data_IF_429145858503
#
_entry.id   IF_429145858503
#
_cell.length_a   1.000
_cell.length_b   1.000
_cell.length_c   1.000
_cell.angle_alpha   90.00
_cell.angle_beta   90.00
_cell.angle_gamma   90.00
#
_symmetry.space_group_name_H-M   'P 1'
#
loop_
_entity.id
_entity.type
_entity.pdbx_description
1 polymer ?
#
# COMPACT_ATOMS: atom_id res chain seq x y z
N UNK A 1 18.11 -5.05 30.62
CA UNK A 1 18.96 -4.18 29.07
C UNK A 1 19.04 -4.74 27.73
N UNK A 2 17.58 -4.35 27.08
CA UNK A 2 17.49 -4.81 25.74
C UNK A 2 18.35 -4.06 24.71
N UNK A 3 19.95 -3.84 24.95
CA UNK A 3 20.65 -2.87 24.35
C UNK A 3 21.86 -3.99 24.03
N UNK A 4 22.65 -3.32 23.63
CA UNK A 4 23.78 -4.22 22.75
C UNK A 4 24.81 -3.85 24.17
N UNK A 5 25.46 -4.63 24.53
CA UNK A 5 26.76 -3.90 25.70
C UNK A 5 27.97 -3.60 25.89
N UNK A 6 28.54 -4.01 24.42
CA UNK A 6 29.71 -3.40 23.79
C UNK A 6 29.83 -3.49 22.50
N UNK A 7 30.84 -2.94 21.88
CA UNK A 7 31.45 -3.22 20.74
C UNK A 7 30.50 -1.89 19.70
N UNK A 8 30.71 -1.88 18.21
CA UNK A 8 30.42 -0.34 17.90
C UNK A 8 29.08 -0.05 18.00
N UNK A 9 27.86 -0.91 18.36
CA UNK A 9 26.49 -0.25 18.40
C UNK A 9 26.27 -0.57 19.84
N UNK A 10 27.27 -0.35 21.06
CA UNK A 10 27.13 -0.09 22.44
C UNK A 10 25.66 0.61 22.69
N UNK A 11 24.85 0.51 23.47
CA UNK A 11 23.92 1.26 23.82
C UNK A 11 22.66 0.98 22.74
N UNK A 12 22.87 0.63 21.82
CA UNK A 12 21.86 0.78 20.55
C UNK A 12 21.04 -0.51 21.05
N UNK A 13 19.40 -0.45 20.64
CA UNK A 13 18.40 -1.84 20.61
C UNK A 13 18.87 -2.91 20.18
N UNK A 14 18.48 -3.97 20.81
CA UNK A 14 18.67 -4.99 19.67
C UNK A 14 17.82 -5.61 18.63
N UNK A 15 18.33 -5.58 17.65
CA UNK A 15 17.51 -6.80 16.70
C UNK A 15 18.13 -7.93 15.98
N UNK A 16 17.93 -9.27 17.25
CA UNK A 16 18.68 -10.31 17.65
C UNK A 16 17.50 -11.34 16.62
N UNK A 17 16.14 -11.02 16.41
CA UNK A 17 15.14 -11.96 16.61
C UNK A 17 14.37 -11.21 15.60
N UNK A 18 13.42 -12.44 15.30
CA UNK A 18 12.21 -11.75 14.36
C UNK A 18 11.04 -11.13 15.37
N UNK A 19 11.19 -11.36 16.74
CA UNK A 19 10.60 -10.72 17.24
C UNK A 19 10.82 -9.02 17.65
N UNK A 20 12.20 -9.44 18.01
CA UNK A 20 12.99 -7.69 18.08
C UNK A 20 12.42 -6.97 16.78
N UNK A 21 12.96 -7.20 15.74
CA UNK A 21 12.42 -6.88 14.27
C UNK A 21 10.98 -6.33 14.03
N UNK A 22 9.95 -7.21 14.85
CA UNK A 22 8.59 -7.02 14.62
C UNK A 22 7.97 -5.86 15.96
N UNK A 23 9.05 -5.93 16.90
CA UNK A 23 8.76 -4.59 18.20
C UNK A 23 9.13 -3.24 17.68
N UNK A 24 10.30 -3.26 16.36
CA UNK A 24 10.97 -1.83 15.91
C UNK A 24 9.75 -1.48 15.63
N UNK A 25 8.49 -2.02 14.19
CA UNK A 25 7.72 -1.84 13.76
C UNK A 25 6.96 -1.58 14.24
N UNK A 26 6.15 -2.27 15.20
CA UNK A 26 5.40 -1.39 16.15
C UNK A 26 5.45 -0.18 17.25
N UNK A 27 6.88 -0.65 17.85
CA UNK A 27 6.99 0.56 18.24
C UNK A 27 7.02 1.88 17.79
N UNK A 28 7.60 1.78 16.57
CA UNK A 28 8.02 3.46 15.99
C UNK A 28 6.74 3.68 14.78
N UNK A 29 6.14 2.77 14.63
CA UNK A 29 4.63 3.36 13.63
C UNK A 29 3.97 4.05 13.69
N UNK A 30 2.76 5.05 13.95
CA UNK A 30 2.10 5.69 14.10
C UNK A 30 0.64 4.70 13.92
N UNK A 31 0.76 3.86 13.16
CA UNK A 31 -0.13 2.92 13.12
C UNK A 31 -0.61 2.53 14.09
N UNK A 32 0.62 1.78 14.98
CA UNK A 32 0.41 0.88 16.28
C UNK A 32 1.13 1.87 17.29
N UNK A 33 1.49 2.69 17.26
CA UNK A 33 1.96 3.34 18.78
C UNK A 33 1.05 4.90 18.51
N UNK A 34 -0.08 5.23 19.63
CA UNK A 34 -0.57 6.42 19.83
C UNK A 34 0.16 7.55 19.97
N UNK A 35 1.15 7.78 20.48
CA UNK A 35 2.19 8.85 20.84
C UNK A 35 2.98 9.15 19.69
N UNK A 36 3.30 8.30 18.54
CA UNK A 36 4.05 8.70 17.33
C UNK A 36 2.82 8.90 16.49
N UNK A 37 1.60 8.22 16.51
CA UNK A 37 0.28 8.93 15.94
C UNK A 37 -0.12 10.16 15.84
N UNK A 38 -0.21 11.00 17.23
CA UNK A 38 -0.41 12.07 17.97
C UNK A 38 0.55 12.79 17.36
N UNK A 39 2.02 12.59 17.46
CA UNK A 39 2.89 12.91 17.18
C UNK A 39 3.45 13.55 15.67
N UNK A 40 2.69 12.66 14.45
CA UNK A 40 2.95 12.50 13.64
C UNK A 40 1.84 13.13 12.38
N UNK A 41 0.54 13.68 13.16
CA UNK A 41 -0.19 14.28 12.99
C UNK A 41 0.17 15.93 13.46
N UNK A 42 0.22 15.67 14.55
CA UNK A 42 0.75 17.18 15.14
C UNK A 42 1.79 17.91 13.81
N UNK A 43 2.81 16.92 13.29
CA UNK A 43 4.03 17.41 12.27
C UNK A 43 3.10 17.73 10.44
N UNK A 44 2.36 16.77 10.54
CA UNK A 44 1.26 17.23 9.30
C UNK A 44 0.48 18.97 9.81
N UNK A 45 -0.12 18.92 10.41
CA UNK A 45 -0.86 20.40 11.02
C UNK A 45 0.23 21.16 10.77
N UNK A 46 1.58 21.30 10.90
CA UNK A 46 2.23 22.24 10.65
C UNK A 46 2.44 22.60 9.11
N UNK A 47 2.26 21.41 8.57
CA UNK A 47 2.11 21.58 7.10
C UNK A 47 0.89 22.67 6.41
N UNK A 48 -0.29 22.24 7.26
CA UNK A 48 -1.63 22.39 6.25
C UNK A 48 -1.98 23.14 7.03
N UNK A 49 -1.16 24.08 7.91
CA UNK A 49 -2.03 24.89 9.11
C UNK A 49 -3.21 25.08 10.13
N UNK A 50 -3.87 23.41 10.07
CA UNK A 50 -4.75 23.26 10.84
C UNK A 50 -4.50 21.31 11.51
N UNK A 51 -5.54 21.76 12.40
CA UNK A 51 -5.09 20.87 13.79
C UNK A 51 -5.53 19.29 13.03
N UNK A 52 -4.83 18.52 13.91
CA UNK A 52 -5.20 17.02 13.11
C UNK A 52 -5.34 15.89 14.12
N UNK A 53 -4.22 16.32 15.24
CA UNK A 53 -3.90 15.76 16.25
C UNK A 53 -5.50 14.46 17.01
N UNK A 54 -6.67 15.72 16.79
CA UNK A 54 -7.89 14.95 17.29
C UNK A 54 -8.72 13.41 16.64
N UNK A 55 -7.23 13.32 15.45
CA UNK A 55 -7.94 11.86 14.92
C UNK A 55 -6.89 10.92 15.40
N UNK A 56 -6.01 10.84 16.18
CA UNK A 56 -4.98 9.66 17.50
C UNK A 56 -5.57 10.52 18.96
N UNK A 57 -5.97 11.61 19.22
CA UNK A 57 -5.96 11.55 20.68
C UNK A 57 -6.66 10.55 21.83
N UNK A 58 -7.90 10.29 21.12
CA UNK A 58 -8.71 9.56 21.65
C UNK A 58 -7.91 7.85 21.98
N UNK A 59 -6.58 7.77 20.61
CA UNK A 59 -5.88 6.58 21.00
C UNK A 59 -4.43 6.69 21.51
N UNK A 60 -4.18 7.84 21.99
CA UNK A 60 -2.70 8.44 22.18
C UNK A 60 -1.81 7.16 22.94
N UNK A 61 -2.45 6.73 24.20
CA UNK A 61 -2.00 5.73 24.84
C UNK A 61 -1.82 4.06 24.41
N UNK A 62 -2.57 3.70 23.07
CA UNK A 62 -2.90 2.82 22.68
C UNK A 62 -1.34 1.83 22.24
N UNK A 63 -0.53 0.95 22.15
CA UNK A 63 0.46 0.46 21.81
C UNK A 63 0.45 -1.34 21.82
N UNK A 64 0.49 -1.23 20.50
CA UNK A 64 0.25 -2.94 19.98
C UNK A 64 1.35 -3.62 19.76
N UNK A 65 1.37 -5.07 20.67
CA UNK A 65 2.45 -5.24 20.58
C UNK A 65 2.32 -6.58 20.36
N UNK A 66 3.34 -7.59 20.15
CA UNK A 66 3.60 -8.56 18.74
C UNK A 66 3.06 -10.03 19.48
N UNK A 67 3.52 -9.71 20.93
CA UNK A 67 2.46 -10.90 22.29
C UNK A 67 1.08 -10.88 22.28
N UNK A 68 0.31 -9.54 21.68
CA UNK A 68 -0.86 -9.46 21.89
C UNK A 68 -1.42 -9.92 20.96
N UNK A 69 -1.08 -9.63 19.92
CA UNK A 69 -1.27 -9.62 18.12
C UNK A 69 -1.76 -10.95 18.08
N UNK A 70 -0.65 -11.52 18.91
CA UNK A 70 -1.03 -13.23 18.97
C UNK A 70 -1.85 -13.84 19.51
N UNK A 71 -2.12 -12.74 20.97
CA UNK A 71 -3.40 -13.15 21.66
C UNK A 71 -5.27 -13.12 21.08
N UNK A 72 -5.03 -12.09 20.42
CA UNK A 72 -6.11 -11.46 19.39
C UNK A 72 -5.91 -10.38 18.50
N UNK A 73 -5.72 -10.46 17.29
CA UNK A 73 -5.42 -9.75 16.30
C UNK A 73 -6.11 -7.81 16.59
N UNK A 74 -5.17 -6.97 16.42
CA UNK A 74 -5.72 -5.71 16.96
C UNK A 74 -6.37 -4.53 15.48
N UNK A 75 -7.00 -4.00 15.55
CA UNK A 75 -7.00 -2.89 14.86
C UNK A 75 -5.97 -1.53 15.00
N UNK A 76 -5.77 -1.14 13.82
CA UNK A 76 -4.75 0.10 13.84
C UNK A 76 -5.23 1.31 14.15
N UNK A 77 -4.84 2.40 14.29
CA UNK A 77 -5.16 3.72 14.64
C UNK A 77 -4.67 4.27 13.24
N UNK A 78 -5.85 5.63 13.28
CA UNK A 78 -5.73 6.29 12.10
C UNK A 78 -4.16 6.99 12.13
N UNK A 79 -3.64 7.09 10.83
CA UNK A 79 -2.48 7.77 10.54
C UNK A 79 -2.54 8.57 9.73
N UNK A 80 -1.27 10.20 9.26
CA UNK A 80 -1.24 10.47 8.48
C UNK A 80 -0.59 10.23 7.32
N UNK A 81 0.23 8.78 7.58
CA UNK A 81 0.65 8.17 6.33
C UNK A 81 -0.77 7.58 4.93
N UNK A 82 -1.75 7.28 5.88
CA UNK A 82 -2.94 7.07 4.96
C UNK A 82 -4.01 8.07 4.66
N UNK A 83 -5.02 8.26 3.84
CA UNK A 83 -6.07 9.06 3.98
C UNK A 83 -7.60 8.72 4.23
N UNK A 84 -7.65 7.83 4.56
CA UNK A 84 -8.64 7.23 5.53
C UNK A 84 -9.04 6.78 7.49
N UNK A 85 -10.21 6.84 7.77
CA UNK A 85 -9.88 6.61 9.35
C UNK A 85 -10.28 5.58 9.76
N UNK A 86 -9.82 4.96 10.74
CA UNK A 86 -9.98 3.67 11.66
C UNK A 86 -10.87 3.88 13.03
N UNK A 87 -11.79 4.21 12.43
CA UNK A 87 -12.88 4.47 13.77
C UNK A 87 -14.04 3.33 13.34
N UNK A 88 -14.59 3.67 14.82
CA UNK A 88 -15.91 2.61 15.19
C UNK A 88 -17.27 3.24 14.55
N UNK A 89 -17.18 4.11 13.85
CA UNK A 89 -18.51 5.14 13.24
C UNK A 89 -18.16 5.15 11.68
N UNK A 90 -17.03 5.14 11.53
CA UNK A 90 -16.61 5.33 10.07
C UNK A 90 -15.85 3.85 9.48
N UNK A 91 -16.55 3.39 8.39
CA UNK A 91 -15.36 2.11 7.78
C UNK A 91 -14.07 2.98 6.84
N UNK A 92 -12.79 2.69 6.79
CA UNK A 92 -11.78 3.28 6.07
C UNK A 92 -12.44 3.68 4.79
N UNK A 93 -11.75 4.57 4.31
CA UNK A 93 -12.03 5.41 3.09
C UNK A 93 -10.83 5.92 2.39
N UNK A 94 -10.50 5.73 0.89
CA UNK A 94 -9.49 6.35 0.51
C UNK A 94 -9.89 7.79 0.56
N UNK A 95 -8.93 8.40 0.78
CA UNK A 95 -9.14 9.91 0.29
C UNK A 95 -10.16 10.95 1.46
N UNK A 96 -10.78 10.19 2.16
CA UNK A 96 -11.46 10.79 3.39
C UNK A 96 -10.62 12.15 4.07
N UNK A 97 -9.59 11.88 4.21
CA UNK A 97 -9.11 13.22 5.70
C UNK A 97 -9.20 14.10 3.96
N UNK A 98 -8.60 13.72 2.67
CA UNK A 98 -8.46 14.89 1.94
C UNK A 98 -9.69 15.60 1.60
N UNK A 99 -11.08 15.37 1.47
CA UNK A 99 -12.55 15.82 1.59
C UNK A 99 -12.37 16.40 3.03
N UNK A 100 -12.69 15.56 4.37
CA UNK A 100 -13.16 15.98 5.36
C UNK A 100 -11.86 16.92 6.14
N UNK A 101 -10.63 16.85 6.23
CA UNK A 101 -9.68 17.33 7.06
C UNK A 101 -8.64 18.60 6.16
N UNK A 102 -9.25 18.67 4.78
CA UNK A 102 -8.88 19.71 3.86
C UNK A 102 -7.54 19.14 3.61
N UNK A 103 -6.81 17.94 3.80
CA UNK A 103 -5.43 18.19 3.83
C UNK A 103 -4.94 18.00 2.31
N UNK A 104 -4.37 18.67 1.09
CA UNK A 104 -3.82 18.38 -0.42
C UNK A 104 -3.71 17.04 -0.52
N UNK A 105 -4.44 16.95 -2.00
CA UNK A 105 -3.55 15.49 -2.20
C UNK A 105 -2.02 16.04 -2.85
N UNK A 106 -1.39 14.87 -2.57
CA UNK A 106 0.40 15.16 -2.83
C UNK A 106 0.14 15.26 -4.75
N UNK A 107 -0.29 16.50 -5.32
CA UNK A 107 -0.61 16.71 -6.74
C UNK A 107 -0.01 18.22 -6.92
N UNK A 108 0.05 18.70 -8.42
CA UNK A 108 0.63 20.01 -8.50
C UNK A 108 -0.49 20.80 -8.39
N UNK A 109 -1.49 20.60 -8.34
CA UNK A 109 -2.61 21.10 -7.74
C UNK A 109 -2.85 21.30 -6.23
N UNK A 110 -2.31 20.52 -6.08
CA UNK A 110 -3.08 20.05 -4.61
C UNK A 110 -4.66 19.01 -4.44
N UNK A 111 -4.84 19.00 -5.56
CA UNK A 111 -6.51 18.41 -6.05
C UNK A 111 -5.99 17.08 -6.68
N UNK A 112 -7.26 16.95 -7.13
CA UNK A 112 -7.31 15.27 -7.70
C UNK A 112 -7.01 16.11 -9.35
N UNK A 113 -5.62 15.80 -9.86
CA UNK A 113 -5.06 16.08 -11.08
C UNK A 113 -6.40 15.35 -12.10
N UNK A 114 -6.98 16.29 -12.64
CA UNK A 114 -7.48 15.78 -14.21
C UNK A 114 -6.49 16.29 -15.28
N UNK A 115 -5.99 17.39 -15.42
CA UNK A 115 -4.46 17.62 -16.50
C UNK A 115 -3.46 17.24 -16.27
N UNK A 116 -2.82 16.53 -16.77
CA UNK A 116 -1.32 16.07 -16.71
C UNK A 116 -0.55 16.98 -17.13
N UNK A 117 0.30 18.09 -17.13
CA UNK A 117 0.85 18.64 -17.38
C UNK A 117 2.34 18.90 -17.99
N UNK A 118 2.97 17.67 -17.55
CA UNK A 118 4.34 17.50 -17.80
C UNK A 118 4.42 17.06 -19.29
N UNK A 119 5.60 17.57 -20.13
CA UNK A 119 5.80 17.45 -21.24
C UNK A 119 5.68 16.22 -22.05
N UNK A 120 6.38 15.08 -21.62
CA UNK A 120 5.83 13.95 -22.00
C UNK A 120 4.28 13.62 -22.09
N UNK A 121 3.30 13.78 -20.90
CA UNK A 121 1.89 13.93 -20.78
C UNK A 121 1.07 14.56 -21.77
N UNK A 122 1.64 15.49 -21.99
CA UNK A 122 0.89 16.48 -23.63
C UNK A 122 1.34 15.86 -24.85
N UNK A 123 2.89 15.37 -25.34
CA UNK A 123 3.47 14.95 -26.62
C UNK A 123 2.81 13.87 -26.99
N UNK A 124 2.73 12.84 -25.63
CA UNK A 124 2.18 11.71 -25.33
C UNK A 124 0.80 11.69 -26.06
N UNK A 125 -0.41 13.05 -25.78
CA UNK A 125 -1.39 13.21 -25.63
C UNK A 125 -2.33 12.06 -24.54
N UNK A 126 -1.82 12.39 -23.29
CA UNK A 126 -2.09 11.81 -22.01
C UNK A 126 -2.35 12.98 -21.64
N UNK A 127 -2.48 13.89 -21.97
CA UNK A 127 -2.82 15.13 -20.72
C UNK A 127 -4.39 15.29 -20.02
N UNK A 128 -5.20 14.41 -20.67
CA UNK A 128 -6.77 14.62 -20.22
C UNK A 128 -6.98 12.82 -20.53
N UNK A 129 -7.91 12.14 -20.36
CA UNK A 129 -7.65 10.80 -20.19
C UNK A 129 -8.50 10.94 -21.92
N UNK A 130 -8.40 10.26 -22.66
CA UNK A 130 -8.95 9.41 -23.74
C UNK A 130 -9.01 8.23 -24.01
N UNK A 131 -9.45 7.72 -25.32
CA UNK A 131 -9.95 6.28 -25.58
C UNK A 131 -8.15 5.85 -26.56
N UNK A 132 -7.62 4.85 -25.61
CA UNK A 132 -6.95 3.90 -26.47
C UNK A 132 -6.61 2.71 -26.91
N UNK A 133 -6.86 2.05 -28.09
CA UNK A 133 -7.00 1.16 -28.54
C UNK A 133 -5.76 -0.15 -27.75
N UNK A 134 -6.04 -1.56 -27.87
CA UNK A 134 -4.87 -2.37 -27.39
C UNK A 134 -3.95 -2.01 -28.21
N UNK A 135 -2.93 -2.24 -27.86
CA UNK A 135 -1.35 -1.97 -28.98
C UNK A 135 -0.94 -3.10 -29.87
N UNK A 136 -0.72 -3.35 -30.97
CA UNK A 136 -0.60 -4.52 -31.75
C UNK A 136 0.98 -5.25 -31.13
N UNK A 137 1.02 -6.04 -30.24
CA UNK A 137 2.68 -6.52 -29.91
C UNK A 137 3.24 -7.00 -31.32
N UNK A 138 2.72 -7.33 -32.14
CA UNK A 138 2.85 -8.16 -33.36
C UNK A 138 3.85 -9.20 -33.30
N UNK A 139 3.49 -10.35 -31.96
CA UNK A 139 4.11 -11.60 -31.72
C UNK A 139 3.28 -12.83 -32.46
N UNK A 140 2.18 -12.38 -33.19
CA UNK A 140 1.70 -13.67 -33.83
C UNK A 140 2.31 -13.91 -35.32
N UNK A 141 2.00 -12.92 -36.03
CA UNK A 141 2.44 -13.13 -37.63
C UNK A 141 3.41 -13.56 -38.07
N UNK A 142 4.87 -13.24 -37.62
CA UNK A 142 6.10 -13.71 -37.92
C UNK A 142 6.11 -15.28 -37.26
N UNK A 143 5.14 -16.15 -36.79
CA UNK A 143 5.75 -17.42 -36.12
C UNK A 143 4.54 -18.11 -36.69
N UNK A 144 3.58 -17.86 -36.73
CA UNK A 144 1.68 -18.40 -37.34
C UNK A 144 2.39 -19.34 -38.61
N UNK A 145 2.30 -20.88 -38.57
CA UNK A 145 2.22 -21.79 -39.95
C UNK A 145 3.80 -22.24 -39.66
N UNK A 146 4.85 -21.17 -39.03
CA UNK A 146 6.26 -21.91 -39.63
C UNK A 146 6.29 -23.49 -39.07
N UNK A 147 5.38 -23.69 -38.24
CA UNK A 147 5.52 -24.86 -37.26
C UNK A 147 4.47 -25.69 -37.01
N UNK A 148 4.14 -25.90 -38.41
CA UNK A 148 2.52 -26.76 -38.44
C UNK A 148 2.36 -28.41 -38.30
N UNK A 149 1.70 -28.66 -37.27
CA UNK A 149 1.44 -29.88 -37.22
C UNK A 149 0.06 -31.01 -37.56
N UNK A 150 -0.04 -30.27 -38.65
CA UNK A 150 -1.23 -30.12 -39.54
C UNK A 150 -2.56 -29.53 -39.13
N UNK A 151 -2.71 -29.53 -38.28
CA UNK A 151 -4.27 -28.94 -37.65
C UNK A 151 -4.36 -27.44 -38.01
N UNK A 152 -5.32 -26.84 -38.00
CA UNK A 152 -5.60 -25.10 -38.03
C UNK A 152 -4.89 -24.56 -36.69
N UNK A 153 -4.51 -23.62 -37.44
CA UNK A 153 -4.24 -22.48 -36.12
C UNK A 153 -5.23 -21.19 -35.95
N UNK A 154 -5.22 -20.76 -35.03
CA UNK A 154 -6.51 -19.61 -34.91
C UNK A 154 -5.16 -18.64 -33.53
N UNK A 155 -5.20 -17.08 -34.31
CA UNK A 155 -4.58 -16.16 -33.55
C UNK A 155 -6.04 -15.34 -32.47
N UNK A 156 -5.85 -15.77 -30.96
CA UNK A 156 -6.94 -14.96 -30.19
C UNK A 156 -5.66 -14.10 -29.10
N UNK A 157 -6.84 -13.45 -28.21
CA UNK A 157 -5.94 -12.50 -27.09
C UNK A 157 -6.12 -13.60 -25.91
N UNK A 158 -5.09 -13.30 -25.52
CA UNK A 158 -4.53 -14.30 -24.35
C UNK A 158 -4.60 -13.62 -22.97
N UNK A 159 -5.80 -13.16 -22.32
CA UNK A 159 -5.88 -12.95 -21.07
C UNK A 159 -5.20 -13.49 -19.96
N UNK A 160 -5.13 -13.30 -18.74
CA UNK A 160 -4.56 -14.25 -17.53
C UNK A 160 -5.09 -13.55 -16.29
N UNK A 161 -6.41 -13.57 -16.15
CA UNK A 161 -7.07 -13.02 -14.86
C UNK A 161 -6.44 -14.06 -13.66
N UNK A 162 -6.73 -13.50 -12.32
CA UNK A 162 -6.14 -14.31 -11.63
C UNK A 162 -6.68 -15.39 -11.52
N UNK A 163 -6.06 -16.94 -11.05
CA UNK A 163 -7.41 -17.88 -10.94
C UNK A 163 -7.91 -18.08 -9.58
N UNK A 164 -8.93 -18.81 -9.41
CA UNK A 164 -10.05 -18.90 -8.50
C UNK A 164 -9.26 -20.38 -7.57
N UNK A 165 -8.05 -21.23 -7.78
CA UNK A 165 -7.43 -22.45 -7.02
C UNK A 165 -5.60 -22.13 -6.84
N UNK A 166 -6.01 -20.96 -6.31
CA UNK A 166 -4.65 -20.28 -5.51
C UNK A 166 -4.52 -18.73 -5.58
N UNK A 167 -3.43 -18.36 -4.76
CA UNK A 167 -2.88 -17.25 -5.21
C UNK A 167 -1.64 -16.94 -6.03
N UNK A 168 -1.30 -16.68 -6.78
CA UNK A 168 -0.50 -16.67 -7.84
C UNK A 168 0.01 -18.21 -7.99
N UNK A 169 0.72 -18.64 -8.16
CA UNK A 169 1.58 -19.97 -7.51
C UNK A 169 1.44 -21.01 -6.42
N UNK A 170 0.91 -20.21 -5.72
CA UNK A 170 1.12 -20.69 -4.09
C UNK A 170 -0.37 -21.37 -4.14
N UNK A 171 -0.64 -22.65 -3.55
CA UNK A 171 -1.33 -23.29 -3.70
C UNK A 171 -1.07 -24.15 -4.83
N UNK A 172 -0.96 -23.35 -6.11
CA UNK A 172 -1.08 -24.23 -7.68
C UNK A 172 -0.90 -25.96 -7.32
N UNK A 173 0.23 -26.21 -7.06
CA UNK A 173 0.41 -27.75 -6.45
C UNK A 173 0.01 -28.22 -5.90
N UNK A 174 -0.99 -27.39 -4.56
CA UNK A 174 -1.76 -27.85 -3.74
C UNK A 174 -2.97 -29.23 -4.41
N UNK A 175 -2.98 -30.11 -3.47
CA UNK A 175 -3.57 -31.45 -4.15
C UNK A 175 -5.71 -31.00 -4.28
N UNK A 176 -5.61 -30.21 -3.18
CA UNK A 176 -7.12 -29.91 -2.78
C UNK A 176 -7.37 -28.77 -3.72
N UNK A 177 -6.51 -27.80 -4.49
CA UNK A 177 -6.86 -27.00 -5.40
C UNK A 177 -6.55 -27.71 -6.46
N UNK A 178 -6.79 -28.78 -6.85
CA UNK A 178 -6.05 -29.68 -8.51
C UNK A 178 -7.46 -30.57 -8.62
N UNK A 179 -7.71 -31.07 -7.60
CA UNK A 179 -9.29 -31.92 -7.60
C UNK A 179 -10.50 -31.44 -7.14
#
# INVERSE_FOLDING_TARGET
NYTKAEGPAKGQPKLETAIDAAEMILTLAPETNGQVAVKAWKALSEITGREHAHLALNKEDEKIRFRDIQAQPRKIISSPTWSGLEDEHVSYNAGYTNVHELIPWRTLSGRQSLYQDHQWMRDFGESLLVYRPPIDTRSVKAVMGEKSNGNPEKALNFLTPHQKWGIHSTYSDNLLMLT
#
